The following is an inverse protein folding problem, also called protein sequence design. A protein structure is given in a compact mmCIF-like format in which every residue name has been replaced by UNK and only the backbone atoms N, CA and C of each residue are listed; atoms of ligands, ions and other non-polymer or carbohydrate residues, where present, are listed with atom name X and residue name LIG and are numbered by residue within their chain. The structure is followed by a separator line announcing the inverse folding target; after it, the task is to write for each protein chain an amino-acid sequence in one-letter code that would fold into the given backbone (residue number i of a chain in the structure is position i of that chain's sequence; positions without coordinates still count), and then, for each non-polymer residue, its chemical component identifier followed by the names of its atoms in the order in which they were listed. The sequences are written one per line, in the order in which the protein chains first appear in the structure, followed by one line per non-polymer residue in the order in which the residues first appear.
data_IF_557991489143
#
_entry.id   IF_557991489143
#
_cell.length_a   1.000
_cell.length_b   1.000
_cell.length_c   1.000
_cell.angle_alpha   90.00
_cell.angle_beta   90.00
_cell.angle_gamma   90.00
#
_symmetry.space_group_name_H-M   'P 1'
#
loop_
_entity.id
_entity.type
_entity.pdbx_description
1 polymer ?
#
# COMPACT_ATOMS: atom_id res chain seq x y z
N UNK A 1 11.98 -16.76 -27.21
CA UNK A 1 13.24 -16.59 -26.40
C UNK A 1 12.65 -17.51 -25.12
N UNK A 2 13.66 -18.14 -24.10
CA UNK A 2 13.44 -19.32 -23.17
C UNK A 2 13.49 -18.30 -22.07
N UNK A 3 12.46 -18.25 -21.05
CA UNK A 3 12.33 -17.69 -20.10
C UNK A 3 12.94 -18.86 -18.99
N UNK A 4 13.87 -18.77 -18.28
CA UNK A 4 14.81 -19.20 -17.38
C UNK A 4 14.85 -18.26 -16.46
N UNK A 5 13.83 -17.90 -15.30
CA UNK A 5 14.76 -17.70 -14.02
C UNK A 5 13.83 -18.47 -12.82
N UNK A 6 14.72 -19.57 -12.82
CA UNK A 6 13.74 -20.96 -11.67
C UNK A 6 14.27 -20.00 -10.77
N UNK A 7 13.74 -19.47 -9.60
CA UNK A 7 14.37 -19.49 -8.28
C UNK A 7 13.76 -20.12 -7.45
N UNK A 8 14.86 -21.20 -7.02
CA UNK A 8 14.41 -22.01 -6.18
C UNK A 8 14.62 -21.56 -4.46
N UNK A 9 13.65 -21.58 -4.24
CA UNK A 9 13.76 -21.07 -2.85
C UNK A 9 13.50 -22.50 -2.10
N UNK A 10 14.61 -22.32 -0.95
CA UNK A 10 14.74 -23.67 -0.01
C UNK A 10 13.60 -23.74 1.40
N UNK A 11 13.16 -24.52 0.88
CA UNK A 11 12.04 -24.67 1.76
C UNK A 11 13.02 -25.37 3.36
N UNK A 12 13.49 -24.45 3.77
CA UNK A 12 13.92 -24.90 5.40
C UNK A 12 13.40 -24.77 6.10
N UNK A 13 11.80 -24.09 6.37
CA UNK A 13 11.00 -23.81 7.38
C UNK A 13 11.44 -22.18 8.10
N UNK A 14 13.03 -21.44 7.72
CA UNK A 14 13.57 -20.67 8.38
C UNK A 14 12.85 -19.03 8.06
N UNK A 15 12.25 -19.61 6.66
CA UNK A 15 10.98 -18.57 6.13
C UNK A 15 9.79 -17.87 6.78
N UNK A 16 9.39 -18.97 7.67
CA UNK A 16 7.98 -18.35 8.71
C UNK A 16 8.49 -17.80 9.94
N UNK A 17 9.53 -18.06 10.45
CA UNK A 17 10.39 -17.12 11.84
C UNK A 17 10.30 -15.71 11.69
N UNK A 18 9.76 -15.01 12.91
CA UNK A 18 9.59 -14.00 12.49
C UNK A 18 10.98 -13.16 13.64
N UNK A 19 11.12 -11.96 13.13
CA UNK A 19 12.33 -11.05 14.44
C UNK A 19 11.33 -10.69 14.89
N UNK A 20 12.36 -9.98 15.99
CA UNK A 20 11.81 -9.32 16.96
C UNK A 20 10.70 -8.29 16.88
N UNK A 21 10.46 -7.97 15.54
CA UNK A 21 9.62 -6.99 15.45
C UNK A 21 8.25 -7.31 14.68
N UNK A 22 8.09 -9.46 14.54
CA UNK A 22 7.22 -10.09 13.98
C UNK A 22 7.25 -10.27 12.46
N UNK A 23 8.48 -9.87 11.74
CA UNK A 23 8.64 -9.86 10.53
C UNK A 23 8.98 -11.14 10.14
N UNK A 24 8.53 -11.41 9.10
CA UNK A 24 9.39 -12.65 8.16
C UNK A 24 10.24 -11.61 7.26
N UNK A 25 11.25 -12.91 6.85
CA UNK A 25 12.44 -12.79 6.07
C UNK A 25 12.28 -11.82 5.07
N UNK A 26 11.51 -11.72 4.12
CA UNK A 26 10.76 -11.01 3.08
C UNK A 26 10.38 -9.35 3.65
N UNK A 27 9.70 -9.77 4.58
CA UNK A 27 8.84 -8.43 5.29
C UNK A 27 10.00 -7.46 5.99
N UNK A 28 11.16 -8.32 6.62
CA UNK A 28 12.57 -7.74 7.06
C UNK A 28 13.00 -7.00 6.10
N UNK A 29 13.30 -7.57 4.62
CA UNK A 29 14.05 -6.93 3.59
C UNK A 29 13.36 -5.61 3.03
N UNK A 30 12.44 -5.66 3.01
CA UNK A 30 11.04 -4.62 2.74
C UNK A 30 11.35 -3.58 3.66
N UNK A 31 11.42 -3.79 5.16
CA UNK A 31 11.65 -3.17 6.11
C UNK A 31 13.02 -2.01 6.16
N UNK A 32 13.77 -2.77 5.77
CA UNK A 32 14.89 -2.14 6.03
C UNK A 32 15.75 -1.72 4.61
N UNK A 33 14.60 -1.37 3.78
CA UNK A 33 14.76 -0.18 2.60
C UNK A 33 13.71 0.91 2.48
N UNK A 34 13.09 0.95 4.02
CA UNK A 34 11.99 1.77 4.24
C UNK A 34 12.40 3.55 4.67
N UNK A 35 13.62 3.69 4.22
CA UNK A 35 14.18 4.82 4.22
C UNK A 35 14.05 5.78 2.70
N UNK A 36 13.68 4.39 2.01
CA UNK A 36 13.58 4.91 0.34
C UNK A 36 12.41 5.34 -0.01
N UNK A 37 12.62 6.55 -0.69
CA UNK A 37 11.52 7.70 -1.10
C UNK A 37 10.48 6.55 -2.06
N UNK A 38 11.16 5.83 -2.80
CA UNK A 38 10.55 4.63 -4.01
C UNK A 38 10.78 3.69 -3.44
N UNK A 39 9.78 2.56 -3.31
CA UNK A 39 10.25 1.44 -3.08
C UNK A 39 9.53 0.12 -4.00
N UNK A 40 10.24 -0.17 -4.77
CA UNK A 40 9.64 -1.94 -5.67
C UNK A 40 9.65 -3.02 -4.80
N UNK A 41 8.90 -3.32 -4.61
CA UNK A 41 8.08 -4.99 -3.90
C UNK A 41 8.36 -6.19 -5.05
N UNK A 42 9.34 -6.59 -5.02
CA UNK A 42 8.67 -7.84 -5.75
C UNK A 42 8.88 -9.04 -4.77
N UNK A 43 7.96 -9.57 -4.62
CA UNK A 43 7.79 -10.76 -3.85
C UNK A 43 7.28 -12.01 -4.24
N UNK A 44 7.08 -13.01 -4.60
CA UNK A 44 5.83 -14.15 -4.89
C UNK A 44 4.92 -14.22 -4.20
N UNK A 45 3.94 -14.59 -4.72
CA UNK A 45 2.20 -14.90 -4.19
C UNK A 45 2.79 -15.55 -3.20
N UNK A 46 1.28 -14.81 -2.07
CA UNK A 46 1.65 -15.51 -0.59
C UNK A 46 2.73 -15.34 0.00
N UNK A 47 3.64 -14.56 -0.23
CA UNK A 47 5.20 -13.82 0.95
C UNK A 47 4.51 -13.34 1.51
N UNK A 48 3.19 -13.05 2.01
CA UNK A 48 3.34 -11.89 3.08
C UNK A 48 3.55 -9.71 2.47
N UNK A 49 3.41 -9.90 1.24
CA UNK A 49 3.12 -8.22 1.07
C UNK A 49 2.65 -7.75 1.35
N UNK A 50 1.36 -7.66 1.69
CA UNK A 50 0.19 -6.69 2.88
C UNK A 50 0.84 -6.41 4.03
N UNK A 51 1.30 -7.26 4.80
CA UNK A 51 2.30 -7.50 6.07
C UNK A 51 3.06 -5.87 5.68
N UNK A 52 4.10 -6.80 4.95
CA UNK A 52 5.30 -5.89 4.55
C UNK A 52 5.04 -4.10 4.09
N UNK A 53 3.49 -4.41 3.41
CA UNK A 53 3.24 -3.07 2.98
C UNK A 53 2.43 -2.09 4.53
N UNK A 54 1.87 -2.77 5.18
CA UNK A 54 1.77 -2.14 6.72
C UNK A 54 2.66 -1.50 7.75
N UNK A 55 3.86 -2.33 7.32
CA UNK A 55 4.87 -1.69 8.28
C UNK A 55 5.65 -0.85 7.46
N UNK A 56 5.91 -0.56 6.17
CA UNK A 56 6.43 0.22 5.55
C UNK A 56 5.32 1.35 6.23
N UNK A 57 4.23 1.61 5.71
CA UNK A 57 3.03 2.29 5.79
C UNK A 57 3.12 3.20 6.89
N UNK A 58 3.15 2.67 8.28
CA UNK A 58 3.03 2.83 9.79
C UNK A 58 4.54 3.15 9.91
N UNK A 59 5.23 2.92 9.58
CA UNK A 59 6.91 3.50 9.81
C UNK A 59 7.05 5.41 8.99
N UNK A 60 6.44 4.94 7.54
CA UNK A 60 6.40 6.24 7.05
C UNK A 60 5.53 7.37 7.85
N UNK A 61 4.52 6.69 8.58
CA UNK A 61 3.22 8.10 9.28
C UNK A 61 4.38 8.26 10.79
N UNK A 62 4.50 6.96 11.49
CA UNK A 62 4.80 7.46 12.82
C UNK A 62 6.31 7.87 12.83
N UNK A 63 7.28 7.38 11.68
CA UNK A 63 8.81 7.65 12.11
C UNK A 63 9.18 9.10 10.71
N UNK A 64 8.80 8.84 9.76
CA UNK A 64 9.05 9.99 8.84
C UNK A 64 8.41 11.60 8.66
N UNK A 65 7.29 11.43 9.24
CA UNK A 65 6.58 12.82 8.97
C UNK A 65 5.47 12.93 8.21
N UNK A 66 5.29 11.67 7.60
CA UNK A 66 4.14 11.58 6.28
C UNK A 66 2.90 11.54 7.69
N UNK A 67 1.61 12.15 6.76
CA UNK A 67 0.03 12.24 7.19
C UNK A 67 -0.57 11.08 7.22
N UNK A 68 -0.67 10.61 5.72
CA UNK A 68 -1.65 9.56 5.26
C UNK A 68 -1.06 8.26 4.89
N UNK A 69 -1.89 7.40 4.91
CA UNK A 69 -0.95 5.85 4.01
C UNK A 69 -2.27 5.84 3.17
N UNK A 70 -2.10 5.47 1.76
CA UNK A 70 -2.89 5.15 0.76
C UNK A 70 -2.66 3.58 0.60
N UNK A 71 -3.27 2.34 0.76
CA UNK A 71 -2.83 1.38 0.36
C UNK A 71 -4.23 1.02 -1.00
N UNK A 72 -3.51 1.15 -2.28
CA UNK A 72 -4.65 0.80 -3.45
C UNK A 72 -4.16 -0.55 -4.04
N UNK A 73 -5.86 -1.62 -4.12
CA UNK A 73 -5.47 -2.74 -4.57
C UNK A 73 -5.81 -3.47 -6.02
N UNK A 74 -5.89 -3.90 -6.66
CA UNK A 74 -6.61 -4.47 -7.68
C UNK A 74 -8.32 -4.49 -7.86
N UNK A 75 -8.40 -5.07 -6.79
CA UNK A 75 -10.13 -5.89 -6.37
C UNK A 75 -10.45 -5.74 -4.59
N UNK A 76 -11.51 -5.52 -4.73
CA UNK A 76 -12.13 -5.43 -3.16
C UNK A 76 -11.74 -6.58 -2.57
N UNK A 77 -11.71 -7.98 -3.02
CA UNK A 77 -11.65 -8.75 -2.40
C UNK A 77 -10.20 -8.87 -1.45
N UNK A 78 -9.19 -8.49 -2.41
CA UNK A 78 -7.65 -8.54 -1.32
C UNK A 78 -7.57 -6.62 -0.63
N UNK A 79 -8.33 -6.38 -0.57
CA UNK A 79 -8.90 -5.54 0.25
C UNK A 79 -9.15 -6.05 1.59
N UNK A 80 -9.24 -7.33 2.12
CA UNK A 80 -9.24 -8.26 3.21
C UNK A 80 -8.38 -8.16 3.71
N UNK A 81 -7.03 -8.21 2.87
CA UNK A 81 -5.85 -8.47 3.19
C UNK A 81 -4.86 -7.65 4.18
N UNK A 82 -5.80 -6.29 3.83
CA UNK A 82 -5.42 -4.86 4.87
C UNK A 82 -6.10 -4.89 5.92
N UNK A 83 -7.39 -5.86 6.59
CA UNK A 83 -7.79 -5.42 8.02
C UNK A 83 -7.13 -5.56 8.60
N UNK A 84 -7.78 -4.90 10.02
CA UNK A 84 -6.84 -4.41 11.33
C UNK A 84 -6.09 -5.36 11.86
N UNK A 85 -4.89 -5.01 12.63
CA UNK A 85 -4.18 -5.79 12.80
C UNK A 85 -3.47 -5.83 13.55
N UNK A 86 -3.31 -7.02 14.96
CA UNK A 86 -2.49 -5.88 16.13
C UNK A 86 -0.73 -6.46 16.00
N UNK A 87 0.00 -5.80 15.41
CA UNK A 87 1.56 -5.83 14.72
C UNK A 87 2.58 -5.52 16.27
N UNK A 88 1.53 -5.32 17.19
CA UNK A 88 2.22 -4.86 18.77
C UNK A 88 2.21 -5.95 19.43
N UNK A 89 1.38 -6.97 19.27
CA UNK A 89 1.36 -7.79 19.95
C UNK A 89 2.56 -9.04 19.67
N UNK A 90 3.16 -8.67 18.20
CA UNK A 90 4.32 -9.37 18.42
C UNK A 90 5.90 -8.30 17.78
N UNK A 91 5.81 -7.18 18.73
CA UNK A 91 7.11 -6.27 18.94
C UNK A 91 7.13 -5.16 18.15
N UNK A 92 6.15 -5.09 17.22
CA UNK A 92 6.14 -3.73 16.36
C UNK A 92 5.49 -2.68 16.67
N UNK A 93 5.82 -1.38 16.80
CA UNK A 93 5.50 0.07 17.75
C UNK A 93 3.86 0.43 17.25
N UNK A 94 3.80 -0.25 16.58
CA UNK A 94 1.75 0.66 16.42
C UNK A 94 1.02 -0.31 15.28
N UNK A 95 0.08 -0.41 15.45
CA UNK A 95 -1.20 -1.25 15.35
C UNK A 95 -1.32 -0.87 13.96
N UNK A 96 -1.53 -2.08 13.03
CA UNK A 96 -2.49 -1.73 11.84
C UNK A 96 -3.99 -1.72 11.78
N UNK A 97 -4.47 -0.74 11.90
CA UNK A 97 -5.94 -0.07 11.95
C UNK A 97 -6.70 0.71 10.69
N UNK A 98 -7.45 1.00 10.23
CA UNK A 98 -8.25 1.12 9.07
C UNK A 98 -9.62 1.08 9.82
N UNK A 99 -10.07 2.93 9.99
CA UNK A 99 -11.54 2.84 10.25
C UNK A 99 -12.59 2.35 9.07
N UNK A 100 -13.98 1.77 9.58
CA UNK A 100 -14.50 1.34 8.40
C UNK A 100 -14.79 2.37 7.35
N UNK A 101 -15.07 3.38 7.44
CA UNK A 101 -15.35 4.43 6.69
C UNK A 101 -14.55 5.04 5.69
N UNK A 102 -13.28 4.09 6.00
CA UNK A 102 -11.41 4.59 5.11
C UNK A 102 -11.64 3.32 4.97
N UNK A 103 -12.04 2.47 4.81
CA UNK A 103 -11.91 0.95 4.06
C UNK A 103 -12.97 1.10 2.50
N UNK A 104 -12.91 1.39 1.41
CA UNK A 104 -13.18 1.47 0.38
C UNK A 104 -13.45 0.32 -0.01
N UNK A 105 -12.87 -0.59 0.45
CA UNK A 105 -13.07 -1.81 -0.38
C UNK A 105 -14.21 -2.79 0.08
N UNK A 106 -15.16 -1.76 1.01
CA UNK A 106 -16.62 -2.32 1.64
C UNK A 106 -17.54 -1.74 0.26
N UNK A 107 -18.81 -3.13 0.72
CA UNK A 107 -19.57 -2.45 -0.63
C UNK A 107 -20.48 -1.03 -0.70
N UNK A 108 -20.63 -0.51 -1.40
CA UNK A 108 -21.07 0.82 -2.02
C UNK A 108 -20.77 1.24 -3.62
N UNK A 109 -21.36 2.45 -3.54
CA UNK A 109 -20.97 3.12 -5.07
C UNK A 109 -19.64 3.68 -5.20
N UNK A 110 -18.97 3.50 -6.58
CA UNK A 110 -17.58 4.33 -6.75
C UNK A 110 -18.11 5.90 -6.67
N UNK A 111 -18.51 6.70 -6.94
CA UNK A 111 -19.12 8.20 -6.50
C UNK A 111 -18.99 8.29 -4.87
N UNK A 112 -19.35 7.84 -4.43
CA UNK A 112 -19.32 7.75 -2.73
C UNK A 112 -18.30 7.81 -2.24
N UNK A 113 -17.24 6.50 -2.94
CA UNK A 113 -15.91 6.26 -2.45
C UNK A 113 -14.82 7.07 -2.79
N UNK A 114 -15.20 8.04 -3.85
CA UNK A 114 -14.43 8.99 -4.90
C UNK A 114 -14.18 9.90 -3.33
N UNK A 115 -15.56 10.66 -3.17
CA UNK A 115 -16.41 11.41 -2.08
C UNK A 115 -15.01 11.27 -0.78
N UNK A 116 -15.23 9.90 -0.27
CA UNK A 116 -14.95 9.55 0.62
C UNK A 116 -13.65 9.78 0.99
N UNK A 117 -12.54 9.71 -0.01
CA UNK A 117 -11.04 9.75 -0.42
C UNK A 117 -10.61 11.36 -0.14
N UNK A 118 -11.76 12.10 -0.72
CA UNK A 118 -11.36 13.37 -0.98
C UNK A 118 -12.19 13.71 1.15
N UNK A 119 -12.96 13.54 0.78
CA UNK A 119 -12.64 13.51 2.88
C UNK A 119 -11.59 13.36 3.63
N UNK A 120 -11.01 11.65 3.23
CA UNK A 120 -9.92 11.64 4.30
C UNK A 120 -8.42 12.41 3.71
N UNK A 121 -8.55 12.93 2.02
CA UNK A 121 -7.61 13.82 2.36
C UNK A 121 -7.47 15.40 3.09
N UNK A 122 -8.31 15.59 3.14
CA UNK A 122 -8.48 16.71 3.97
C UNK A 122 -8.73 16.87 5.71
N UNK A 123 -9.15 15.45 5.68
CA UNK A 123 -9.36 15.10 7.60
C UNK A 123 -8.14 15.36 7.81
N UNK A 124 -7.87 15.84 9.17
CA UNK A 124 -6.56 16.11 10.44
C UNK A 124 -6.74 14.61 11.37
N UNK A 125 -7.85 14.11 11.58
CA UNK A 125 -7.42 12.46 12.10
C UNK A 125 -7.73 11.10 11.66
N UNK A 126 -7.69 11.04 10.26
CA UNK A 126 -7.53 10.19 9.47
C UNK A 126 -6.25 9.77 8.51
N UNK A 127 -5.63 8.33 9.59
CA UNK A 127 -4.21 8.66 9.17
C UNK A 127 -3.89 6.77 7.82
N UNK A 128 -5.00 6.27 8.13
CA UNK A 128 -4.97 5.31 6.81
C UNK A 128 -6.49 5.09 5.97
N UNK A 129 -6.17 4.87 4.96
CA UNK A 129 -7.06 3.97 3.87
C UNK A 129 -7.07 3.30 2.80
N UNK A 130 -7.83 2.29 2.99
CA UNK A 130 -7.58 0.92 1.79
C UNK A 130 -8.68 1.38 0.50
N UNK A 131 -7.93 1.31 -0.53
CA UNK A 131 -9.06 1.65 -1.90
C UNK A 131 -8.76 0.63 -3.05
N UNK A 132 -9.54 0.29 -3.72
CA UNK A 132 -8.86 -0.55 -5.07
C UNK A 132 -8.85 0.74 -6.34
N UNK A 133 -8.03 0.56 -7.02
CA UNK A 133 -7.09 0.93 -8.08
C UNK A 133 -7.89 1.32 -8.65
N UNK A 134 -9.31 1.29 -8.92
CA UNK A 134 -9.95 2.27 -9.56
C UNK A 134 -10.90 3.39 -8.69
N UNK A 135 -10.63 3.17 -7.84
CA UNK A 135 -11.02 4.36 -6.87
C UNK A 135 -10.31 5.48 -6.36
N UNK A 136 -8.92 4.99 -6.69
CA UNK A 136 -7.89 6.16 -6.50
C UNK A 136 -7.88 6.99 -7.93
N UNK A 137 -7.78 5.90 -9.22
CA UNK A 137 -7.82 6.17 -10.08
C UNK A 137 -8.90 7.76 -10.62
N UNK A 138 -10.34 7.60 -10.50
CA UNK A 138 -11.12 8.51 -10.11
C UNK A 138 -10.94 9.86 -9.30
N UNK A 139 -10.30 9.27 -7.90
CA UNK A 139 -10.44 10.57 -6.94
C UNK A 139 -9.26 11.43 -7.42
N UNK A 140 -8.02 10.88 -8.15
CA UNK A 140 -6.95 11.78 -8.72
C UNK A 140 -7.44 13.05 -9.89
N UNK A 141 -8.23 12.01 -10.72
CA UNK A 141 -8.99 13.50 -11.30
C UNK A 141 -9.82 14.08 -10.52
N UNK A 142 -10.60 13.99 -9.21
CA UNK A 142 -11.15 15.08 -8.65
C UNK A 142 -10.55 15.87 -7.52
N UNK A 143 -9.20 15.31 -7.54
CA UNK A 143 -8.69 16.59 -6.46
C UNK A 143 -6.84 16.79 -7.32
N UNK A 144 -6.51 18.15 -6.78
CA UNK A 144 -5.60 18.69 -7.19
C UNK A 144 -4.55 17.81 -6.61
N UNK A 145 -3.32 17.60 -7.91
CA UNK A 145 -2.07 16.62 -7.17
C UNK A 145 -1.25 16.86 -5.78
N UNK A 146 -1.64 18.42 -5.48
CA UNK A 146 -0.78 18.41 -4.12
C UNK A 146 -1.45 17.80 -2.95
N UNK A 147 -2.83 17.72 -3.19
CA UNK A 147 -3.35 17.01 -2.15
C UNK A 147 -2.78 15.46 -1.38
N UNK A 148 -1.75 14.81 -2.56
CA UNK A 148 -1.22 13.80 -1.79
C UNK A 148 0.32 14.19 -1.08
N UNK A 149 0.16 15.45 -0.87
CA UNK A 149 1.82 15.74 -0.27
C UNK A 149 1.56 15.37 1.13
N UNK A 150 2.52 14.95 1.53
CA UNK A 150 2.73 14.05 2.66
C UNK A 150 1.82 12.91 3.05
N UNK A 151 1.83 12.08 1.88
CA UNK A 151 0.64 11.00 1.83
C UNK A 151 1.87 9.80 1.29
N UNK A 152 1.95 8.48 2.32
CA UNK A 152 2.69 7.17 1.48
C UNK A 152 1.60 6.61 0.79
N UNK A 153 1.79 6.58 -0.47
CA UNK A 153 0.90 5.60 -1.93
C UNK A 153 1.40 4.20 -2.34
N UNK A 154 0.71 3.05 -1.58
CA UNK A 154 1.06 1.66 -1.76
C UNK A 154 0.48 1.28 -2.90
N UNK A 155 1.13 0.73 -3.80
CA UNK A 155 0.06 0.10 -4.80
C UNK A 155 0.31 -1.19 -4.98
N UNK A 156 -0.47 -1.87 -4.56
CA UNK A 156 -0.37 -3.36 -4.50
C UNK A 156 -0.16 -3.87 -6.42
N UNK A 157 0.39 -5.19 -6.55
CA UNK A 157 -0.06 -5.54 -8.39
C UNK A 157 0.48 -4.71 -9.07
N UNK A 158 1.58 -3.88 -8.66
CA UNK A 158 1.60 -2.69 -9.87
C UNK A 158 2.24 -3.19 -11.04
N UNK A 159 2.42 -4.19 -11.46
CA UNK A 159 2.51 -4.97 -12.89
C UNK A 159 1.26 -4.86 -13.25
N UNK A 160 0.37 -5.37 -13.10
CA UNK A 160 -1.46 -5.14 -13.37
C UNK A 160 -1.44 -3.63 -14.32
N UNK A 161 -0.83 -2.21 -13.76
CA UNK A 161 -0.83 -1.25 -14.03
C UNK A 161 0.03 -1.19 -15.15
N UNK A 162 1.83 -1.40 -15.04
CA UNK A 162 2.63 -1.72 -16.52
C UNK A 162 2.57 -2.48 -17.77
N UNK A 163 1.31 -3.30 -17.29
CA UNK A 163 1.21 -4.46 -18.44
C UNK A 163 -0.45 -3.79 -18.96
N UNK A 164 -1.16 -2.88 -19.06
CA UNK A 164 -2.58 -2.61 -19.62
C UNK A 164 -2.59 -1.48 -20.12
N UNK A 165 -2.89 -1.34 -21.40
CA UNK A 165 -3.17 0.77 -22.32
C UNK A 165 -4.28 1.39 -21.52
N UNK A 166 -5.13 0.27 -20.75
CA UNK A 166 -5.74 1.22 -20.00
C UNK A 166 -5.79 2.05 -18.35
N UNK A 167 -4.32 1.06 -18.16
CA UNK A 167 -3.76 1.37 -16.85
C UNK A 167 -2.55 2.65 -17.24
N UNK A 168 -2.26 3.23 -18.66
CA UNK A 168 -1.86 4.78 -18.64
C UNK A 168 -2.33 5.56 -17.92
N UNK A 169 -4.31 5.87 -17.29
CA UNK A 169 -4.05 6.17 -16.42
C UNK A 169 -3.73 6.57 -14.68
N UNK A 170 -3.32 5.22 -14.24
CA UNK A 170 -2.66 4.84 -13.16
C UNK A 170 -1.26 5.11 -12.90
N UNK A 171 -0.69 5.18 -14.53
CA UNK A 171 0.64 5.59 -14.56
C UNK A 171 1.08 6.73 -14.69
N UNK A 172 -0.05 7.43 -15.26
CA UNK A 172 0.05 9.02 -15.40
C UNK A 172 -0.21 9.75 -14.20
N UNK A 173 -1.20 9.32 -13.13
CA UNK A 173 -1.44 9.46 -11.76
C UNK A 173 -0.28 9.45 -11.14
N UNK A 174 0.80 8.43 -11.11
CA UNK A 174 1.59 7.97 -10.33
C UNK A 174 3.26 8.46 -10.99
N UNK A 175 3.21 9.55 -12.11
CA UNK A 175 3.87 9.86 -12.40
C UNK A 175 3.62 11.50 -11.74
N UNK A 176 2.34 11.73 -12.07
CA UNK A 176 2.07 13.29 -11.24
C UNK A 176 2.28 13.17 -9.57
N UNK A 177 2.05 11.96 -9.42
CA UNK A 177 2.43 12.08 -7.68
C UNK A 177 3.89 12.07 -7.77
N UNK A 178 4.82 11.70 -8.23
CA UNK A 178 6.38 11.53 -8.48
C UNK A 178 6.81 12.89 -8.82
N UNK A 179 6.35 13.48 -9.31
CA UNK A 179 7.10 14.47 -10.25
C UNK A 179 6.65 15.75 -9.52
N UNK A 180 5.13 16.00 -9.27
CA UNK A 180 4.83 17.48 -8.18
C UNK A 180 4.20 17.08 -6.74
N UNK A 181 4.72 16.23 -5.99
CA UNK A 181 4.66 16.39 -4.60
C UNK A 181 6.02 15.74 -4.20
N UNK A 182 6.20 15.51 -2.78
CA UNK A 182 7.31 15.51 -1.87
C UNK A 182 6.74 13.44 -1.30
N UNK A 183 5.62 13.11 -2.21
CA UNK A 183 5.07 11.33 -1.75
C UNK A 183 6.02 10.24 -1.95
#
# INVERSE_FOLDING_TARGET
MPDLVSVTYAQTGESTKTNEMGMRDMQAKAFAARESQYLLLKAPPASGKSRALMFLALDKLFNQGLKKAIVAVPERAIGASFANTKLTEHGFFADWEVAEKNNLCLPGSSESKVQRLVEFLNSSSDATLVCTHATIRFAFDAVPTDAFNDVVLAIDEFHHVSADKESSKLGALLHGVMTQTNA
#
